data_IF_352046292690
#
_entry.id   IF_352046292690
#
_cell.length_a   1.000
_cell.length_b   1.000
_cell.length_c   1.000
_cell.angle_alpha   90.00
_cell.angle_beta   90.00
_cell.angle_gamma   90.00
#
_symmetry.space_group_name_H-M   'P 1'
#
loop_
_entity.id
_entity.type
_entity.pdbx_description
1 polymer ?
#
# COMPACT_ATOMS: atom_id res chain seq x y z
N UNK A 1 -21.68 15.42 7.54
CA UNK A 1 -20.59 15.23 8.32
C UNK A 1 -21.48 14.63 9.26
N UNK A 2 -21.02 13.25 9.56
CA UNK A 2 -21.37 13.06 10.74
C UNK A 2 -20.98 13.21 12.13
N UNK A 3 -21.81 13.01 13.46
CA UNK A 3 -21.82 13.86 14.36
C UNK A 3 -20.37 13.73 15.59
N UNK A 4 -20.16 11.91 15.35
CA UNK A 4 -19.70 11.32 15.80
C UNK A 4 -17.99 11.36 15.33
N UNK A 5 -17.90 12.23 14.39
CA UNK A 5 -16.84 12.48 13.68
C UNK A 5 -15.75 13.76 14.36
N UNK A 6 -14.52 13.53 14.92
CA UNK A 6 -14.12 15.11 15.18
C UNK A 6 -12.92 15.34 13.96
N UNK A 7 -13.00 16.73 13.80
CA UNK A 7 -12.62 17.49 11.97
C UNK A 7 -12.04 18.88 13.39
N UNK A 8 -11.06 19.23 13.50
CA UNK A 8 -10.17 20.32 13.28
C UNK A 8 -10.70 21.68 12.76
N UNK A 9 -10.56 22.72 13.07
CA UNK A 9 -11.70 24.21 12.70
C UNK A 9 -10.40 24.37 11.84
N UNK A 10 -9.73 23.98 12.36
CA UNK A 10 -8.42 24.22 11.01
C UNK A 10 -8.52 23.69 10.02
N UNK A 11 -9.25 22.51 9.58
CA UNK A 11 -9.39 21.45 8.41
C UNK A 11 -10.02 22.39 7.53
N UNK A 12 -9.69 22.56 6.02
CA UNK A 12 -10.32 22.79 5.21
C UNK A 12 -11.12 22.42 4.59
N UNK A 13 -12.37 22.12 3.78
CA UNK A 13 -13.04 21.05 3.44
C UNK A 13 -13.47 21.71 2.37
N UNK A 14 -13.57 21.35 1.56
CA UNK A 14 -14.33 21.46 0.15
C UNK A 14 -15.54 20.99 0.01
N UNK A 15 -16.08 21.48 -1.33
CA UNK A 15 -18.36 21.23 -1.28
C UNK A 15 -18.10 19.67 -1.55
N UNK A 16 -19.57 19.20 -1.05
CA UNK A 16 -19.50 17.97 -1.05
C UNK A 16 -19.15 16.84 -0.06
N UNK A 17 -18.25 17.09 0.51
CA UNK A 17 -17.29 16.21 1.48
C UNK A 17 -17.85 15.72 2.56
N UNK A 18 -17.99 14.22 2.16
CA UNK A 18 -18.97 13.21 2.96
C UNK A 18 -18.55 12.70 3.57
N UNK A 19 -18.34 12.52 5.48
CA UNK A 19 -17.58 12.10 6.17
C UNK A 19 -18.61 11.57 7.28
N UNK A 20 -18.57 10.01 7.15
CA UNK A 20 -19.12 8.79 8.13
C UNK A 20 -18.42 8.96 9.40
N UNK A 21 -19.07 8.06 10.22
CA UNK A 21 -18.67 7.62 11.64
C UNK A 21 -17.39 7.61 12.01
N UNK A 22 -16.96 8.05 13.00
CA UNK A 22 -15.61 7.97 13.30
C UNK A 22 -14.59 8.41 12.64
N UNK A 23 -14.94 9.43 11.48
CA UNK A 23 -13.70 9.93 11.26
C UNK A 23 -12.32 10.68 11.90
N UNK A 24 -11.63 11.11 12.00
CA UNK A 24 -10.49 12.04 12.67
C UNK A 24 -10.10 12.88 11.42
N UNK A 25 -9.99 14.10 11.65
CA UNK A 25 -9.06 14.84 10.48
C UNK A 25 -8.80 16.06 11.71
N UNK A 26 -7.09 16.09 11.27
CA UNK A 26 -6.55 16.91 11.97
C UNK A 26 -6.12 18.38 11.57
N UNK A 27 -5.57 18.81 12.22
CA UNK A 27 -5.24 20.30 11.45
C UNK A 27 -4.42 20.39 10.19
N UNK A 28 -4.12 21.46 9.83
CA UNK A 28 -3.65 21.34 8.57
C UNK A 28 -3.90 20.31 7.29
N UNK A 29 -4.63 19.80 7.74
CA UNK A 29 -5.51 18.96 6.59
C UNK A 29 -5.98 19.54 5.25
N UNK A 30 -6.40 19.59 4.36
CA UNK A 30 -6.82 20.24 3.22
C UNK A 30 -7.69 19.06 2.04
N UNK A 31 -8.93 18.66 2.34
CA UNK A 31 -9.81 18.04 1.39
C UNK A 31 -10.70 18.75 0.35
N UNK A 32 -10.30 18.44 -0.69
CA UNK A 32 -11.16 18.97 -1.90
C UNK A 32 -12.67 18.71 -2.15
N UNK A 33 -13.44 19.22 -3.40
CA UNK A 33 -14.68 18.95 -3.42
C UNK A 33 -15.02 17.53 -3.50
N UNK A 34 -16.31 16.93 -3.53
CA UNK A 34 -16.38 15.56 -3.52
C UNK A 34 -15.99 14.64 -2.55
N UNK A 35 -14.85 14.40 -1.88
CA UNK A 35 -14.37 13.29 -1.40
C UNK A 35 -14.75 12.56 -0.24
N UNK A 36 -15.19 11.55 0.04
CA UNK A 36 -15.68 10.74 0.83
C UNK A 36 -15.14 10.09 1.65
N UNK A 37 -15.22 9.82 3.07
CA UNK A 37 -14.33 9.07 4.21
C UNK A 37 -15.64 8.22 4.75
N UNK A 38 -15.85 6.82 4.65
CA UNK A 38 -16.66 5.97 4.79
C UNK A 38 -17.08 6.08 6.20
N UNK A 39 -16.04 5.63 7.15
CA UNK A 39 -15.82 5.48 9.03
C UNK A 39 -14.31 4.81 9.21
N UNK A 40 -14.36 5.64 10.37
CA UNK A 40 -13.06 5.09 11.38
C UNK A 40 -11.66 5.58 10.18
N UNK A 41 -11.62 6.64 9.57
CA UNK A 41 -10.61 7.11 8.73
C UNK A 41 -9.59 8.24 9.30
N UNK A 42 -8.63 8.21 9.61
CA UNK A 42 -7.59 9.24 10.29
C UNK A 42 -6.93 10.07 8.69
N UNK A 43 -7.25 11.39 8.73
CA UNK A 43 -6.42 12.04 7.97
C UNK A 43 -5.35 13.33 8.93
N UNK A 44 -4.23 13.01 8.94
CA UNK A 44 -3.19 13.89 9.58
C UNK A 44 -2.53 14.58 8.92
N UNK A 45 -1.50 15.65 9.69
CA UNK A 45 -0.21 15.85 8.60
C UNK A 45 -0.27 16.97 8.11
N UNK A 46 0.64 17.76 7.21
CA UNK A 46 -0.02 18.52 6.11
C UNK A 46 -0.28 17.99 5.34
N UNK A 47 -1.57 17.73 5.04
CA UNK A 47 -1.81 16.86 4.14
C UNK A 47 -3.12 17.56 2.90
N UNK A 48 -2.68 17.62 1.90
CA UNK A 48 -3.60 18.49 0.48
C UNK A 48 -4.31 17.13 -0.12
N UNK A 49 -5.70 16.94 -0.33
CA UNK A 49 -5.79 15.56 -1.27
C UNK A 49 -6.87 16.96 -2.26
N UNK A 50 -6.66 16.35 -3.18
CA UNK A 50 -7.84 16.20 -4.51
C UNK A 50 -9.24 16.09 -4.39
N UNK A 51 -9.66 15.86 -5.49
CA UNK A 51 -11.18 15.66 -5.45
C UNK A 51 -11.83 14.30 -6.05
N UNK A 52 -12.76 14.04 -5.32
CA UNK A 52 -13.50 12.40 -5.60
C UNK A 52 -12.57 11.47 -5.16
N UNK A 53 -12.06 11.76 -4.12
CA UNK A 53 -11.07 10.53 -3.21
C UNK A 53 -12.28 9.89 -2.29
N UNK A 54 -11.96 8.36 -2.52
CA UNK A 54 -12.74 7.91 -1.53
C UNK A 54 -11.64 6.97 -0.64
N UNK A 55 -12.07 7.37 0.96
CA UNK A 55 -11.08 6.74 1.96
C UNK A 55 -12.42 5.54 2.48
N UNK A 56 -11.40 4.21 2.50
CA UNK A 56 -12.31 3.03 3.67
C UNK A 56 -11.98 2.98 4.66
N UNK A 57 -12.75 2.19 5.74
CA UNK A 57 -12.04 2.34 6.87
C UNK A 57 -10.99 2.09 7.14
N UNK A 58 -10.90 2.79 8.30
CA UNK A 58 -9.35 2.41 9.39
C UNK A 58 -7.88 2.65 8.23
N UNK A 59 -8.25 3.56 7.14
CA UNK A 59 -7.69 3.98 5.96
C UNK A 59 -6.53 4.88 7.07
N UNK A 60 -5.21 5.83 7.15
CA UNK A 60 -4.47 6.09 7.92
C UNK A 60 -3.82 7.09 7.28
N UNK A 61 -4.07 8.42 7.14
CA UNK A 61 -3.17 9.17 5.77
C UNK A 61 -2.63 9.87 6.55
N UNK A 62 -1.44 10.57 6.12
CA UNK A 62 -0.42 11.78 6.45
C UNK A 62 -0.18 11.41 8.02
N UNK A 63 0.43 9.81 8.55
CA UNK A 63 0.96 9.87 9.59
C UNK A 63 2.52 9.99 9.82
N UNK A 64 2.92 10.15 10.70
CA UNK A 64 4.62 10.39 11.00
C UNK A 64 5.20 8.95 10.07
N UNK A 65 6.06 9.29 9.00
CA UNK A 65 7.01 8.57 8.90
C UNK A 65 7.92 7.39 9.45
N UNK A 66 7.96 6.42 9.43
CA UNK A 66 8.08 5.15 10.07
C UNK A 66 9.97 4.95 9.80
N UNK A 67 10.58 6.43 9.91
CA UNK A 67 11.60 6.58 9.27
C UNK A 67 12.88 6.64 10.72
N UNK A 68 13.27 6.18 11.21
CA UNK A 68 14.15 6.30 12.58
C UNK A 68 15.13 7.94 12.46
N UNK A 69 15.03 8.84 11.84
CA UNK A 69 15.84 9.73 11.47
C UNK A 69 14.83 10.54 11.76
N UNK A 70 13.75 10.07 10.98
CA UNK A 70 12.82 11.85 11.19
C UNK A 70 12.48 12.48 13.07
N UNK A 71 12.67 13.50 12.71
CA UNK A 71 13.09 14.77 13.97
C UNK A 71 11.43 15.67 14.13
N UNK A 72 10.24 15.48 12.98
CA UNK A 72 8.84 16.37 13.71
C UNK A 72 8.92 17.09 12.22
N UNK A 73 9.56 17.38 11.22
CA UNK A 73 9.80 18.06 10.40
C UNK A 73 8.27 18.27 9.64
N UNK A 74 8.16 19.48 9.19
CA UNK A 74 6.81 19.92 8.21
C UNK A 74 7.18 19.69 6.79
N UNK A 75 6.81 18.19 7.03
CA UNK A 75 6.87 17.87 5.69
C UNK A 75 5.06 17.46 4.81
N UNK A 76 5.46 17.27 3.82
CA UNK A 76 4.12 17.10 3.32
C UNK A 76 3.61 15.55 2.57
N UNK A 77 1.97 15.48 2.49
CA UNK A 77 1.51 14.90 1.92
C UNK A 77 0.58 15.29 0.74
N UNK A 78 0.75 15.15 -0.83
CA UNK A 78 -0.21 15.79 -1.77
C UNK A 78 -0.67 14.42 -2.18
N UNK A 79 -1.84 14.61 -2.37
CA UNK A 79 -2.96 13.33 -2.88
C UNK A 79 -3.36 13.98 -4.13
N UNK A 80 -3.47 13.32 -5.61
CA UNK A 80 -4.39 13.82 -6.74
C UNK A 80 -5.68 13.43 -6.25
N UNK A 81 -6.45 13.72 -7.42
CA UNK A 81 -8.34 13.15 -7.80
C UNK A 81 -8.17 11.63 -8.16
N UNK A 82 -9.95 11.20 -7.94
CA UNK A 82 -10.40 10.32 -8.38
C UNK A 82 -9.58 8.90 -7.37
N UNK A 83 -9.24 8.96 -6.37
CA UNK A 83 -8.47 7.74 -5.90
C UNK A 83 -9.08 7.32 -4.90
N UNK A 84 -8.61 5.89 -4.68
CA UNK A 84 -9.42 5.00 -3.92
C UNK A 84 -8.40 4.40 -2.98
N UNK A 85 -8.82 4.59 -1.37
CA UNK A 85 -7.70 3.76 -0.41
C UNK A 85 -8.57 3.34 0.09
N UNK A 86 -8.55 1.46 -0.08
CA UNK A 86 -9.13 0.97 0.70
C UNK A 86 -8.86 0.71 1.95
N UNK A 87 -9.49 -0.16 2.57
CA UNK A 87 -9.18 -0.85 3.83
C UNK A 87 -8.16 -0.53 4.67
N UNK A 88 -8.42 0.08 5.55
CA UNK A 88 -5.99 -0.64 6.33
C UNK A 88 -4.85 0.49 5.82
N UNK A 89 -5.49 0.90 4.58
CA UNK A 89 -4.37 1.47 3.16
C UNK A 89 -3.77 2.94 4.51
N UNK A 90 -2.33 2.77 4.55
CA UNK A 90 -1.63 3.66 5.09
C UNK A 90 -0.28 4.33 4.17
N UNK A 91 -0.56 6.01 4.26
CA UNK A 91 0.13 6.59 3.49
C UNK A 91 1.39 7.58 4.42
N UNK A 92 2.15 7.04 4.70
CA UNK A 92 3.24 8.37 5.37
C UNK A 92 3.87 9.88 4.58
N UNK A 93 3.95 11.06 4.79
CA UNK A 93 4.67 12.25 4.24
C UNK A 93 5.59 12.06 3.97
N UNK A 94 6.88 13.23 3.32
CA UNK A 94 7.69 13.11 3.08
C UNK A 94 8.72 13.22 4.40
N UNK A 95 10.18 12.89 4.23
CA UNK A 95 11.11 13.22 5.13
C UNK A 95 12.39 14.11 4.59
N UNK A 96 13.23 15.07 5.54
CA UNK A 96 14.14 15.72 4.79
C UNK A 96 14.94 15.37 4.01
N UNK A 97 15.73 14.33 4.40
CA UNK A 97 16.22 13.92 3.36
C UNK A 97 15.48 13.56 2.09
N UNK A 98 14.44 13.05 1.57
CA UNK A 98 13.72 12.75 0.78
C UNK A 98 13.14 14.11 -0.54
N UNK A 99 13.23 15.40 0.58
CA UNK A 99 12.55 16.52 -0.34
C UNK A 99 11.30 16.83 0.16
N UNK A 100 10.92 16.27 1.67
CA UNK A 100 9.99 16.95 2.16
C UNK A 100 8.47 16.12 1.36
N UNK A 101 8.57 15.80 0.57
CA UNK A 101 6.84 15.44 -0.40
C UNK A 101 6.68 13.79 -0.24
N UNK A 102 5.92 13.51 -0.16
CA UNK A 102 5.46 12.12 -0.98
C UNK A 102 4.12 12.50 -1.36
N UNK A 103 4.12 12.14 -2.69
CA UNK A 103 2.86 12.38 -3.68
C UNK A 103 2.57 11.79 -4.35
N UNK A 104 1.37 11.52 -4.53
CA UNK A 104 0.39 10.81 -5.38
C UNK A 104 -0.29 11.43 -6.35
N UNK A 105 -0.19 10.53 -7.45
CA UNK A 105 -1.05 11.67 -8.43
C UNK A 105 -2.54 10.82 -8.56
N UNK A 106 -3.20 11.10 -9.49
CA UNK A 106 -4.64 10.69 -10.04
C UNK A 106 -5.28 9.19 -10.21
N UNK A 107 -6.25 9.02 -10.50
CA UNK A 107 -7.04 7.58 -10.73
C UNK A 107 -6.69 6.37 -10.07
N UNK A 108 -5.86 6.63 -8.82
CA UNK A 108 -4.95 5.55 -8.16
C UNK A 108 -6.10 4.49 -7.45
N UNK A 109 -5.50 3.21 -7.43
CA UNK A 109 -6.52 2.18 -6.71
C UNK A 109 -5.28 1.44 -4.95
N UNK A 110 -5.20 1.88 -4.23
CA UNK A 110 -5.02 1.28 -3.34
C UNK A 110 -5.61 0.40 -2.45
N UNK A 111 -5.40 -0.87 -2.88
CA UNK A 111 -6.43 -1.92 -1.98
C UNK A 111 -5.85 -2.32 -0.41
N UNK A 112 -6.58 -3.25 -0.03
CA UNK A 112 -6.21 -3.50 1.38
C UNK A 112 -5.25 -3.83 2.18
N UNK A 113 -4.77 -3.09 2.89
CA UNK A 113 -3.47 -3.25 3.40
C UNK A 113 -2.33 -3.12 2.79
N UNK A 114 -2.22 -2.09 1.74
CA UNK A 114 -1.46 -1.49 0.94
C UNK A 114 -0.76 -0.33 1.87
N UNK A 115 0.74 -0.11 1.59
CA UNK A 115 1.32 0.99 2.19
C UNK A 115 2.15 1.86 1.41
N UNK A 116 1.98 3.07 1.21
CA UNK A 116 3.19 3.86 0.46
C UNK A 116 4.00 4.74 1.89
N UNK A 117 5.33 4.73 1.93
CA UNK A 117 6.48 5.30 2.84
C UNK A 117 6.36 6.23 2.37
N UNK A 118 7.42 7.30 3.35
CA UNK A 118 7.78 8.57 2.90
C UNK A 118 8.45 8.50 1.51
N UNK A 119 8.11 9.89 1.09
CA UNK A 119 9.34 10.22 0.03
C UNK A 119 8.65 9.71 -1.39
N UNK A 120 7.59 9.02 -1.39
CA UNK A 120 7.50 8.42 -2.88
C UNK A 120 6.81 9.14 -3.72
N UNK A 121 6.78 8.67 -4.98
CA UNK A 121 6.31 9.16 -6.13
C UNK A 121 5.07 8.57 -6.55
N UNK A 122 4.08 8.57 -6.89
CA UNK A 122 3.10 7.40 -7.17
C UNK A 122 2.46 8.13 -8.64
N UNK A 123 2.71 7.80 -9.78
CA UNK A 123 1.74 8.17 -11.04
C UNK A 123 0.62 8.25 -11.52
N UNK A 124 -0.13 8.00 -12.33
CA UNK A 124 -1.40 8.18 -12.65
C UNK A 124 -1.87 6.64 -12.78
N UNK A 125 -3.13 6.30 -12.63
CA UNK A 125 -3.76 4.98 -12.64
C UNK A 125 -3.04 3.95 -12.18
N UNK A 126 -2.29 4.17 -11.12
CA UNK A 126 -1.26 2.89 -10.65
C UNK A 126 -2.41 2.20 -9.46
N UNK A 127 -2.49 0.78 -9.50
CA UNK A 127 -2.72 -0.05 -8.74
C UNK A 127 -1.49 -0.82 -7.86
N UNK A 128 -2.22 -0.48 -6.78
CA UNK A 128 -1.80 -1.74 -5.57
C UNK A 128 -2.31 -2.46 -5.06
N UNK A 129 -1.81 -3.95 -5.00
CA UNK A 129 -3.24 -4.68 -4.93
C UNK A 129 -2.48 -5.20 -3.21
N UNK A 130 -3.66 -6.15 -3.04
CA UNK A 130 -3.58 -6.76 -1.10
C UNK A 130 -2.49 -6.20 -0.54
N UNK A 131 -2.23 -5.87 0.41
CA UNK A 131 -0.86 -5.83 1.10
C UNK A 131 0.46 -5.60 -0.01
N UNK A 132 0.10 -4.77 -0.93
CA UNK A 132 1.64 -4.99 -1.73
C UNK A 132 2.05 -3.06 -0.67
N UNK A 133 3.71 -3.25 -0.70
CA UNK A 133 4.43 -2.24 -0.12
C UNK A 133 5.28 -1.89 -0.15
N UNK A 134 5.08 -0.01 -0.28
CA UNK A 134 6.41 0.33 -1.16
C UNK A 134 7.22 0.70 0.27
N UNK A 135 8.34 0.67 0.14
CA UNK A 135 9.61 1.25 0.85
C UNK A 135 9.30 2.87 0.72
N UNK A 136 10.31 3.78 1.22
CA UNK A 136 10.82 4.56 1.17
C UNK A 136 11.21 5.61 -0.10
N UNK A 137 11.05 6.81 -0.71
CA UNK A 137 11.65 7.47 -2.29
C UNK A 137 11.48 5.92 -3.17
N UNK A 138 10.22 5.46 -3.35
CA UNK A 138 10.00 4.76 -4.25
C UNK A 138 9.20 5.53 -5.51
N UNK A 139 9.30 5.07 -6.64
CA UNK A 139 8.88 5.83 -7.92
C UNK A 139 8.20 4.94 -8.51
N UNK A 140 6.78 5.12 -8.56
CA UNK A 140 6.21 4.27 -9.67
C UNK A 140 5.42 5.73 -10.51
N UNK A 141 5.78 5.08 -11.88
CA UNK A 141 5.17 5.43 -13.46
C UNK A 141 4.06 5.03 -13.43
N UNK A 142 3.28 5.88 -14.23
CA UNK A 142 2.08 5.54 -15.04
C UNK A 142 1.46 4.30 -15.27
N UNK A 143 0.51 4.06 -14.97
CA UNK A 143 -0.38 2.54 -15.26
C UNK A 143 0.08 1.27 -14.55
N UNK A 144 1.27 1.42 -13.83
CA UNK A 144 2.20 0.31 -13.11
C UNK A 144 1.19 -0.01 -12.33
N UNK A 145 1.10 -1.78 -11.94
CA UNK A 145 0.09 -2.43 -11.22
C UNK A 145 1.42 -3.48 -10.31
N UNK A 146 1.42 -2.98 -9.36
CA UNK A 146 1.81 -3.92 -8.05
C UNK A 146 1.21 -4.88 -7.58
N UNK A 147 1.84 -6.62 -7.78
CA UNK A 147 0.84 -7.45 -7.48
C UNK A 147 0.91 -7.71 -5.68
N UNK A 148 -0.18 -8.21 -4.94
CA UNK A 148 -0.75 -8.36 -3.91
C UNK A 148 0.81 -8.99 -3.16
N UNK A 149 0.88 -8.57 -1.82
CA UNK A 149 1.68 -8.98 -1.32
C UNK A 149 3.08 -8.82 -1.24
N UNK A 150 3.38 -8.08 -2.71
CA UNK A 150 4.46 -7.44 -2.99
C UNK A 150 5.19 -6.16 -2.30
N UNK A 151 6.94 -6.30 -1.99
CA UNK A 151 7.43 -5.63 -1.57
C UNK A 151 8.29 -4.85 -2.14
N UNK A 152 8.35 -3.59 -2.76
CA UNK A 152 9.22 -2.92 -3.12
C UNK A 152 10.38 -2.01 -2.32
N UNK A 153 11.32 -2.46 -2.72
CA UNK A 153 12.71 -1.44 -1.67
C UNK A 153 12.58 -0.12 -1.88
N UNK A 154 13.33 0.37 -0.68
CA UNK A 154 13.33 1.67 -0.90
C UNK A 154 13.95 2.04 -2.33
N UNK A 155 13.66 3.48 -2.74
CA UNK A 155 14.58 3.84 -3.76
C UNK A 155 14.73 3.02 -5.09
N UNK A 156 13.68 2.39 -5.49
CA UNK A 156 13.38 1.31 -6.64
C UNK A 156 12.40 2.40 -7.67
N UNK A 157 13.05 2.37 -8.71
CA UNK A 157 12.06 2.67 -9.71
C UNK A 157 11.23 1.46 -10.89
N UNK A 158 10.02 2.19 -10.73
CA UNK A 158 9.00 1.16 -11.44
C UNK A 158 8.81 1.55 -12.80
N UNK A 159 8.91 1.49 -14.03
CA UNK A 159 8.67 1.62 -14.99
C UNK A 159 7.00 1.92 -15.55
N UNK A 160 6.25 2.78 -16.40
CA UNK A 160 5.40 2.89 -16.76
C UNK A 160 4.48 1.60 -17.16
N UNK A 161 3.47 1.28 -17.41
CA UNK A 161 2.73 -0.02 -17.45
C UNK A 161 3.59 -1.13 -16.73
N UNK A 162 4.67 -0.84 -15.75
CA UNK A 162 5.34 -2.09 -15.34
C UNK A 162 4.40 -3.19 -14.27
N UNK A 163 4.43 -4.29 -14.66
CA UNK A 163 3.88 -5.78 -13.97
C UNK A 163 4.23 -6.11 -12.94
N UNK A 164 3.80 -6.05 -11.83
CA UNK A 164 4.72 -6.94 -10.55
C UNK A 164 3.95 -8.01 -10.37
N UNK A 165 4.65 -9.03 -10.49
CA UNK A 165 3.64 -10.23 -9.91
C UNK A 165 3.39 -10.25 -8.12
N UNK A 166 2.20 -10.94 -8.04
CA UNK A 166 2.21 -10.90 -6.42
C UNK A 166 3.29 -11.71 -5.80
N UNK A 167 3.42 -11.83 -4.24
CA UNK A 167 4.43 -12.23 -3.56
C UNK A 167 5.73 -11.88 -4.16
N UNK A 168 5.89 -10.98 -4.64
CA UNK A 168 7.74 -10.35 -5.13
C UNK A 168 8.22 -9.16 -4.52
N UNK A 169 9.88 -9.43 -3.90
CA UNK A 169 10.10 -8.84 -3.72
C UNK A 169 11.03 -8.08 -4.80
N UNK A 170 10.75 -6.60 -4.82
CA UNK A 170 11.60 -5.87 -5.73
C UNK A 170 12.74 -5.36 -5.54
N UNK A 171 13.57 -5.66 -5.67
CA UNK A 171 15.37 -4.75 -4.69
C UNK A 171 15.85 -4.35 -6.11
N UNK A 172 15.32 -3.98 -7.46
CA UNK A 172 16.10 -3.46 -8.64
C UNK A 172 14.91 -2.25 -9.60
N UNK A 173 15.38 -1.84 -10.19
CA UNK A 173 14.57 -0.95 -11.32
C UNK A 173 13.86 -1.74 -12.03
N UNK A 174 12.74 -1.03 -12.09
CA UNK A 174 11.87 -2.11 -13.07
C UNK A 174 11.76 -1.63 -14.45
N UNK A 175 11.94 -1.67 -15.95
CA UNK A 175 11.86 -0.97 -17.37
C UNK A 175 10.18 -0.80 -17.28
N UNK A 176 10.42 0.21 -18.30
CA UNK A 176 8.80 0.36 -18.80
C UNK A 176 8.37 -1.08 -19.54
N UNK A 177 7.05 -1.25 -19.73
CA UNK A 177 6.35 -2.44 -19.58
C UNK A 177 7.20 -3.30 -19.44
N UNK A 178 7.42 -3.76 -18.40
CA UNK A 178 8.33 -4.61 -17.60
C UNK A 178 7.69 -5.96 -17.13
N UNK A 179 7.79 -7.24 -17.35
CA UNK A 179 6.77 -8.07 -16.35
C UNK A 179 7.61 -8.65 -15.38
N UNK A 180 7.81 -8.31 -13.78
CA UNK A 180 8.14 -9.14 -13.29
C UNK A 180 8.03 -9.76 -12.31
N UNK A 181 7.77 -11.25 -12.05
CA UNK A 181 7.68 -11.92 -11.15
C UNK A 181 9.05 -12.55 -10.17
N UNK A 182 8.88 -12.42 -8.84
CA UNK A 182 9.64 -13.22 -7.80
C UNK A 182 9.61 -14.23 -8.43
N UNK A 183 10.56 -14.59 -7.38
CA UNK A 183 10.81 -16.49 -7.41
C UNK A 183 9.54 -17.30 -6.60
N UNK A 184 8.78 -17.39 -7.71
CA UNK A 184 7.40 -18.62 -7.05
C UNK A 184 8.06 -20.10 -7.12
N UNK A 185 7.78 -20.36 -5.63
CA UNK A 185 8.62 -21.67 -5.09
C UNK A 185 7.72 -22.78 -5.90
N UNK A 186 8.01 -24.01 -6.29
CA UNK A 186 7.25 -24.99 -6.72
C UNK A 186 7.00 -26.17 -5.22
N UNK A 187 5.94 -26.83 -5.40
CA UNK A 187 6.39 -27.93 -4.07
C UNK A 187 7.00 -28.85 -4.46
N UNK A 188 7.92 -28.18 -3.60
CA UNK A 188 9.60 -28.51 -3.05
C UNK A 188 9.24 -30.12 -2.76
N UNK A 189 8.07 -31.07 -1.75
CA UNK A 189 8.15 -32.20 -1.69
C UNK A 189 7.08 -32.42 -0.74
N UNK A 190 7.01 -33.33 0.14
CA UNK A 190 6.10 -33.15 1.35
C UNK A 190 6.41 -32.62 2.57
N UNK A 191 5.36 -32.58 3.26
CA UNK A 191 6.16 -32.12 4.75
C UNK A 191 6.19 -33.39 5.66
N UNK A 192 6.98 -33.76 5.34
CA UNK A 192 7.30 -35.14 6.05
C UNK A 192 7.68 -35.14 7.24
N UNK A 193 8.20 -34.01 8.00
CA UNK A 193 8.27 -33.26 9.62
C UNK A 193 7.36 -33.47 9.86
N UNK A 194 5.93 -32.49 9.54
CA UNK A 194 4.51 -32.84 10.29
C UNK A 194 4.22 -33.95 9.98
N UNK A 195 4.10 -35.09 8.80
CA UNK A 195 3.35 -36.51 9.30
C UNK A 195 4.01 -37.19 10.25
N UNK A 196 5.30 -37.25 10.38
CA UNK A 196 6.35 -38.06 12.01
C UNK A 196 5.81 -37.58 12.88
N UNK A 197 5.24 -35.66 13.30
CA UNK A 197 4.55 -35.30 14.14
C UNK A 197 3.26 -35.47 14.83
N UNK A 198 2.72 -35.85 13.36
CA UNK A 198 1.16 -36.09 13.19
C UNK A 198 1.12 -37.64 13.97
N UNK A 199 1.98 -38.72 13.87
CA UNK A 199 2.45 -40.30 14.28
C UNK A 199 1.99 -40.90 12.80
N UNK A 200 2.09 -40.08 11.93
CA UNK A 200 1.23 -41.21 10.77
C UNK A 200 2.49 -42.44 10.48
N UNK A 201 1.99 -43.31 10.26
CA UNK A 201 2.74 -44.59 9.79
C UNK A 201 3.99 -44.20 9.02
N UNK A 202 5.12 -44.78 9.45
CA UNK A 202 6.04 -44.97 8.83
C UNK A 202 5.94 -45.53 7.16
N UNK A 203 5.38 -46.68 7.41
CA UNK A 203 4.93 -47.24 5.39
C UNK A 203 4.28 -46.62 4.82
N UNK A 204 3.03 -45.44 5.34
CA UNK A 204 2.23 -44.85 4.73
C UNK A 204 2.75 -43.88 4.38
N UNK A 205 3.86 -43.32 4.87
CA UNK A 205 4.66 -41.46 4.48
C UNK A 205 5.72 -42.36 3.25
N UNK A 206 6.35 -43.18 3.26
CA UNK A 206 7.02 -44.14 2.06
C UNK A 206 6.41 -43.78 1.16
N UNK A 207 4.81 -44.70 1.37
CA UNK A 207 4.32 -44.71 0.41
C UNK A 207 3.78 -43.37 -0.58
N UNK A 208 3.36 -42.64 -0.04
CA UNK A 208 3.04 -41.03 -0.07
C UNK A 208 4.41 -40.06 -0.80
N UNK A 209 5.51 -40.36 -0.11
CA UNK A 209 6.72 -40.12 -0.55
C UNK A 209 7.05 -40.38 -2.29
N UNK A 210 6.46 -41.91 -2.41
CA UNK A 210 7.45 -42.26 -3.71
C UNK A 210 6.31 -41.98 -4.60
N UNK A 211 5.13 -41.67 -4.38
CA UNK A 211 3.50 -41.17 -5.11
C UNK A 211 3.98 -40.12 -5.52
N UNK A 212 4.33 -39.22 -4.41
CA UNK A 212 5.16 -37.69 -5.09
C UNK A 212 5.79 -37.79 -5.74
N UNK A 213 7.30 -38.23 -5.76
CA UNK A 213 8.38 -38.45 -6.52
C UNK A 213 7.67 -38.86 -7.83
N UNK A 214 6.49 -39.99 -8.02
CA UNK A 214 6.20 -40.54 -9.49
C UNK A 214 5.38 -39.34 -10.11
N UNK A 215 4.47 -38.30 -9.31
CA UNK A 215 3.76 -37.58 -10.31
C UNK A 215 4.67 -36.24 -10.34
N UNK A 216 5.98 -35.78 -9.91
CA UNK A 216 6.27 -34.65 -9.85
C UNK A 216 7.66 -34.13 -10.41
N UNK A 217 8.49 -35.48 -9.91
CA UNK A 217 9.41 -35.60 -10.60
C UNK A 217 9.69 -36.51 -12.35
#
# INVERSE_FOLDING_TARGET
IHPTSLISSKAVLGKNVKIGPFCIIDDNVSLNDDCELISNVHITGNTIIGKNNKFFPYSTIGTIPQDLKFKGEDSKLIIGNNNSFREHVTVNPGTFDGGMITKINDNCTFMVGSHIAHDCYIGSNVILVNNAILGGHVIIEDNAIIGGNSAVHQFVKIGKYAMIGGMSGVETNIIPYGLYTGIRDSLRGLNLVGLKRKKVDSSNIITINNTFKKIFN
#
